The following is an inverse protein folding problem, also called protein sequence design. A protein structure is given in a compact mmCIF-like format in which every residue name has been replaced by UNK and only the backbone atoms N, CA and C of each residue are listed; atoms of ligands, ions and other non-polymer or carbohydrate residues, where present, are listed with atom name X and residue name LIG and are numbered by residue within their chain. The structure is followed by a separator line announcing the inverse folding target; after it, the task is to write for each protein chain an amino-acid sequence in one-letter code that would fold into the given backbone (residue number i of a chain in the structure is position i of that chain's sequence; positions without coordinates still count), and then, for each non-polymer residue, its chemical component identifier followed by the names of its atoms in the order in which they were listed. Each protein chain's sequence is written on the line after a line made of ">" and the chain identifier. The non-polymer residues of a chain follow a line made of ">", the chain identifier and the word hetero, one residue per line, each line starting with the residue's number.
data_IF_729721585952
#
_entry.id   IF_729721585952
#
_cell.length_a   1.000
_cell.length_b   1.000
_cell.length_c   1.000
_cell.angle_alpha   90.00
_cell.angle_beta   90.00
_cell.angle_gamma   90.00
#
_symmetry.space_group_name_H-M   'P 1'
#
loop_
_entity.id
_entity.type
_entity.pdbx_description
1 polymer ?
#
# COMPACT_ATOMS: atom_id res chain seq x y z
N UNK A 1 22.80 -16.35 11.61
CA UNK A 1 21.78 -15.64 11.25
C UNK A 1 22.88 -13.84 11.66
N UNK A 2 22.54 -13.22 10.56
CA UNK A 2 23.14 -11.73 10.14
C UNK A 2 22.52 -10.99 10.87
N UNK A 3 22.94 -11.03 12.58
CA UNK A 3 22.07 -9.97 12.99
C UNK A 3 21.89 -8.11 12.38
N UNK A 4 22.19 -7.87 10.84
CA UNK A 4 22.52 -6.65 10.82
C UNK A 4 21.36 -6.60 10.03
N UNK A 5 20.40 -7.55 9.95
CA UNK A 5 19.24 -7.76 9.10
C UNK A 5 18.17 -7.00 10.49
N UNK A 6 18.12 -7.54 11.63
CA UNK A 6 17.71 -6.76 12.03
C UNK A 6 17.61 -6.16 13.10
N UNK A 7 18.61 -5.22 12.93
CA UNK A 7 19.01 -3.80 13.50
C UNK A 7 17.97 -2.60 13.03
N UNK A 8 17.24 -2.05 13.53
CA UNK A 8 16.15 -0.80 13.11
C UNK A 8 17.07 -0.21 13.16
N UNK A 9 17.37 0.38 11.76
CA UNK A 9 18.01 1.80 11.33
C UNK A 9 16.76 2.67 11.74
N UNK A 10 17.19 3.44 12.89
CA UNK A 10 16.63 4.79 13.85
C UNK A 10 16.22 5.79 12.70
N UNK A 11 17.04 6.07 11.65
CA UNK A 11 17.10 6.90 10.53
C UNK A 11 16.22 6.33 9.25
N UNK A 12 16.05 5.03 9.15
CA UNK A 12 15.31 4.69 7.86
C UNK A 12 14.06 5.03 7.92
N UNK A 13 13.57 6.32 6.64
CA UNK A 13 12.29 6.49 6.72
C UNK A 13 11.70 5.68 5.96
N UNK A 14 10.45 5.42 6.04
CA UNK A 14 9.31 4.50 6.11
C UNK A 14 7.98 5.26 5.13
N UNK A 15 7.84 4.75 4.31
CA UNK A 15 6.14 5.28 3.60
C UNK A 15 5.07 4.46 3.93
N UNK A 16 4.11 4.10 4.58
CA UNK A 16 3.27 3.31 5.05
C UNK A 16 1.76 3.93 4.23
N UNK A 17 1.52 3.34 3.64
CA UNK A 17 -0.48 3.37 2.49
C UNK A 17 -0.81 2.59 2.28
N UNK A 18 -1.93 3.08 2.06
CA UNK A 18 -2.96 2.23 1.26
C UNK A 18 -3.98 2.92 0.28
N UNK A 19 -4.65 2.29 -0.60
CA UNK A 19 -5.27 3.09 -1.32
C UNK A 19 -7.14 2.41 -0.95
N UNK A 20 -8.32 3.11 -1.19
CA UNK A 20 -9.54 2.60 -1.38
C UNK A 20 -10.06 2.76 -2.78
N UNK A 21 -10.79 2.24 -3.19
CA UNK A 21 -10.83 2.01 -4.73
C UNK A 21 -12.51 1.77 -5.11
N UNK A 22 -13.07 2.11 -5.80
CA UNK A 22 -14.64 1.66 -6.63
C UNK A 22 -15.19 0.54 -6.30
N UNK A 23 -13.93 -0.64 -6.78
CA UNK A 23 -14.21 -1.88 -6.67
C UNK A 23 -12.67 -2.97 -6.59
N UNK A 24 -12.65 -4.21 -6.60
CA UNK A 24 -11.42 -4.98 -7.32
C UNK A 24 -10.91 -5.73 -8.08
N UNK A 25 -11.65 -4.51 -9.08
CA UNK A 25 -10.85 -4.88 -10.58
C UNK A 25 -9.25 -3.90 -10.57
N UNK A 26 -8.74 -4.70 -10.63
CA UNK A 26 -6.84 -3.96 -11.38
C UNK A 26 -6.72 -3.28 -12.54
N UNK A 27 -7.90 -3.50 -13.25
CA UNK A 27 -7.66 -3.00 -14.61
C UNK A 27 -8.42 -1.44 -14.83
N UNK A 28 -10.04 -1.49 -14.11
CA UNK A 28 -11.06 -0.46 -14.54
C UNK A 28 -11.56 0.02 -13.15
N UNK A 29 -11.24 -0.57 -11.85
CA UNK A 29 -11.47 0.43 -10.66
C UNK A 29 -10.63 1.62 -10.45
N UNK A 30 -11.26 2.73 -10.01
CA UNK A 30 -10.35 4.14 -10.16
C UNK A 30 -10.22 4.12 -8.50
N UNK A 31 -8.52 4.49 -7.69
CA UNK A 31 -8.46 4.34 -6.41
C UNK A 31 -8.82 6.15 -6.32
N UNK A 32 -10.02 6.15 -5.11
CA UNK A 32 -10.76 6.99 -4.13
C UNK A 32 -10.13 7.79 -3.54
N UNK A 33 -9.46 7.21 -2.92
CA UNK A 33 -8.61 7.64 -1.52
C UNK A 33 -7.67 6.86 -1.47
N UNK A 34 -6.20 7.52 -1.03
CA UNK A 34 -5.68 7.23 -0.72
C UNK A 34 -4.92 7.70 0.33
N UNK A 35 -4.40 7.00 1.73
CA UNK A 35 -3.87 7.20 3.08
C UNK A 35 -2.51 6.78 3.39
N UNK A 36 -1.76 7.82 3.54
CA UNK A 36 0.12 7.79 3.99
C UNK A 36 0.29 7.96 5.61
N UNK A 37 1.25 7.58 5.74
CA UNK A 37 2.34 7.79 6.96
C UNK A 37 3.66 8.00 6.16
N UNK A 38 4.16 9.09 6.52
CA UNK A 38 5.90 9.05 6.82
C UNK A 38 6.17 8.94 7.88
N UNK A 39 7.03 7.83 8.52
CA UNK A 39 8.23 7.04 8.96
C UNK A 39 8.92 7.60 9.70
N UNK A 40 9.64 8.02 10.44
CA UNK A 40 11.40 7.80 10.92
C UNK A 40 11.63 8.19 12.07
N UNK A 41 12.18 6.63 12.38
CA UNK A 41 13.25 6.44 13.83
C UNK A 41 12.14 6.38 14.59
N UNK A 42 10.99 5.67 14.33
CA UNK A 42 9.55 5.10 15.19
C UNK A 42 8.88 6.57 15.54
N UNK A 43 8.63 7.86 14.86
CA UNK A 43 8.29 8.38 14.56
C UNK A 43 7.19 9.02 13.45
N UNK A 44 5.84 9.59 13.69
CA UNK A 44 5.67 9.72 12.31
C UNK A 44 5.72 11.20 12.11
N UNK A 45 5.96 11.66 11.05
CA UNK A 45 6.46 13.21 10.69
C UNK A 45 5.64 13.62 9.72
N UNK A 46 4.52 12.65 8.53
CA UNK A 46 3.47 12.96 8.20
C UNK A 46 2.53 11.94 8.17
N UNK A 47 0.86 12.77 7.92
CA UNK A 47 0.15 11.96 8.05
C UNK A 47 -1.19 12.13 7.17
N UNK A 48 -1.11 11.80 5.89
CA UNK A 48 -2.63 12.47 5.21
C UNK A 48 -3.68 11.25 4.47
N UNK A 49 -4.82 11.69 4.73
CA UNK A 49 -6.09 11.08 4.36
C UNK A 49 -6.49 11.85 3.01
N UNK A 50 -6.61 11.47 2.00
CA UNK A 50 -6.83 12.13 0.81
C UNK A 50 -7.89 11.77 -0.56
N UNK A 51 -8.75 12.07 -0.62
CA UNK A 51 -9.32 11.66 -1.36
C UNK A 51 -9.21 12.57 -2.87
N UNK A 52 -9.33 11.67 -4.32
CA UNK A 52 -8.97 11.99 -5.46
C UNK A 52 -10.98 12.00 -6.23
N UNK A 53 -10.56 13.43 -7.36
CA UNK A 53 -11.78 13.70 -7.57
C UNK A 53 -11.77 13.31 -8.81
N UNK A 54 -12.89 12.27 -8.96
CA UNK A 54 -12.64 11.71 -10.31
C UNK A 54 -14.06 11.92 -10.70
N UNK A 55 -14.32 12.24 -12.32
CA UNK A 55 -15.73 12.88 -12.64
C UNK A 55 -16.28 11.12 -12.79
N UNK A 56 -17.57 10.74 -12.31
CA UNK A 56 -18.71 10.09 -12.71
C UNK A 56 -18.16 8.56 -12.28
N UNK A 57 -17.92 8.81 -10.47
CA UNK A 57 -16.97 8.14 -9.81
C UNK A 57 -18.03 7.02 -8.88
N UNK A 58 -17.95 5.61 -9.60
CA UNK A 58 -18.92 4.62 -8.95
C UNK A 58 -18.74 3.89 -8.08
N UNK A 59 -18.75 3.96 -6.80
CA UNK A 59 -18.21 2.88 -5.67
C UNK A 59 -19.32 1.62 -5.83
N UNK A 60 -18.88 0.65 -6.11
CA UNK A 60 -19.54 -0.31 -5.75
C UNK A 60 -20.29 -0.85 -4.32
N UNK A 61 -21.34 -1.43 -4.33
CA UNK A 61 -21.73 -1.39 -2.82
C UNK A 61 -21.45 -2.19 -1.74
N UNK A 62 -20.23 -3.21 -2.39
CA UNK A 62 -19.71 -4.16 -1.43
C UNK A 62 -18.13 -3.13 -1.32
N UNK A 63 -17.65 -2.31 -1.93
CA UNK A 63 -16.59 -1.63 -1.58
C UNK A 63 -16.87 -0.31 -0.63
N UNK A 64 -18.27 0.20 -1.11
CA UNK A 64 -18.72 1.32 0.08
C UNK A 64 -18.71 0.76 1.61
N UNK A 65 -19.72 -0.66 1.53
CA UNK A 65 -19.58 -0.82 3.02
C UNK A 65 -18.21 -1.46 3.88
N UNK A 66 -17.39 -1.39 2.76
CA UNK A 66 -16.02 -2.22 3.53
C UNK A 66 -15.31 -1.21 4.04
N UNK A 67 -15.26 0.13 3.17
CA UNK A 67 -14.36 1.59 3.77
C UNK A 67 -15.06 2.24 4.26
N UNK A 68 -16.55 1.79 4.46
CA UNK A 68 -17.19 3.74 4.40
C UNK A 68 -17.68 4.60 3.66
N UNK A 69 -17.24 4.45 2.75
CA UNK A 69 -17.41 5.22 1.46
C UNK A 69 -19.01 5.96 1.51
N UNK A 70 -19.28 6.83 1.63
CA UNK A 70 -19.79 8.05 1.33
C UNK A 70 -20.04 9.32 0.81
N UNK A 71 -20.89 9.33 -0.26
CA UNK A 71 -21.03 10.52 -1.65
C UNK A 71 -20.35 11.85 -0.98
N UNK A 72 -21.30 11.84 0.45
CA UNK A 72 -21.47 13.38 1.00
C UNK A 72 -20.22 13.56 1.56
N UNK A 73 -19.98 12.56 2.38
CA UNK A 73 -18.11 13.07 2.51
C UNK A 73 -16.96 12.73 1.69
N UNK A 74 -16.71 12.10 0.50
CA UNK A 74 -16.33 12.31 -0.70
C UNK A 74 -16.47 13.53 -1.65
N UNK A 75 -17.31 14.18 -1.54
CA UNK A 75 -17.79 15.88 -2.53
C UNK A 75 -17.50 16.68 -1.03
N UNK A 76 -17.35 16.34 0.19
CA UNK A 76 -16.97 17.65 1.13
C UNK A 76 -14.93 17.52 0.83
N UNK A 77 -14.54 16.37 0.96
CA UNK A 77 -12.87 15.93 0.90
C UNK A 77 -12.09 15.65 -0.06
N UNK A 78 -12.55 16.02 -1.39
CA UNK A 78 -12.17 15.02 -2.41
C UNK A 78 -11.36 16.43 -3.11
N UNK A 79 -10.39 16.09 -3.64
CA UNK A 79 -9.19 17.50 -4.20
C UNK A 79 -8.58 16.39 -5.77
N UNK A 80 -8.11 17.90 -6.57
CA UNK A 80 -7.42 17.58 -7.40
C UNK A 80 -6.51 16.23 -7.92
N UNK A 81 -6.87 14.56 -8.21
CA UNK A 81 -6.10 13.56 -8.27
C UNK A 81 -4.41 13.92 -8.69
N UNK A 82 -4.18 15.73 -9.14
CA UNK A 82 -3.01 15.65 -9.40
C UNK A 82 -2.29 16.51 -8.61
N UNK A 83 -2.97 17.57 -7.68
CA UNK A 83 -2.08 17.94 -6.36
C UNK A 83 -2.29 16.83 -5.19
N UNK A 84 -2.93 15.73 -5.28
CA UNK A 84 -2.98 14.96 -4.20
C UNK A 84 -1.41 14.26 -4.93
N UNK A 85 -1.07 13.79 -5.85
CA UNK A 85 0.21 13.03 -6.60
C UNK A 85 1.18 13.87 -6.29
N UNK A 86 0.89 15.29 -5.77
CA UNK A 86 2.33 15.93 -6.23
C UNK A 86 2.50 15.65 -4.73
N UNK A 87 2.08 15.30 -3.85
CA UNK A 87 2.38 15.12 -2.20
C UNK A 87 2.92 13.71 -2.01
N UNK A 88 2.15 12.99 -2.61
CA UNK A 88 2.19 11.79 -2.37
C UNK A 88 3.87 11.14 -3.31
N UNK A 89 4.08 11.16 -4.60
CA UNK A 89 4.80 11.03 -5.06
C UNK A 89 6.13 11.52 -4.77
N UNK A 90 6.25 13.00 -3.89
CA UNK A 90 7.87 13.05 -3.31
C UNK A 90 7.94 11.92 -2.28
N UNK A 91 7.34 10.92 -1.66
CA UNK A 91 8.04 9.99 -0.59
C UNK A 91 7.79 8.96 -1.39
N UNK A 92 7.00 8.14 -2.44
CA UNK A 92 6.86 7.19 -3.05
C UNK A 92 8.11 7.29 -3.72
N UNK A 93 8.85 8.02 -4.64
CA UNK A 93 9.93 8.53 -4.97
C UNK A 93 11.18 8.42 -4.68
N UNK A 94 11.28 8.95 -3.71
CA UNK A 94 12.11 9.30 -2.62
C UNK A 94 13.37 7.97 -2.71
N UNK A 95 13.46 7.47 -3.09
CA UNK A 95 15.47 6.40 -2.87
C UNK A 95 15.38 5.76 -1.89
N UNK A 96 15.61 7.02 -0.77
CA UNK A 96 15.90 6.73 0.65
C UNK A 96 15.13 6.21 1.73
N UNK A 97 13.79 5.89 0.92
CA UNK A 97 12.49 5.41 1.89
C UNK A 97 11.93 4.21 1.49
N UNK A 98 11.79 3.60 2.35
CA UNK A 98 11.27 2.26 2.16
C UNK A 98 9.57 2.21 1.85
N UNK A 99 9.19 1.52 1.33
CA UNK A 99 7.68 1.45 1.20
C UNK A 99 7.03 0.07 1.68
N UNK A 100 6.07 0.69 2.95
CA UNK A 100 5.46 -0.38 3.42
C UNK A 100 3.81 -0.03 3.52
N UNK A 101 3.10 -1.38 3.24
CA UNK A 101 2.08 -2.01 2.91
C UNK A 101 1.12 -2.99 3.33
N UNK A 102 -0.23 -3.60 3.09
CA UNK A 102 -0.78 -5.08 3.13
C UNK A 102 -1.24 -5.14 1.56
N UNK A 103 -0.49 -6.09 1.62
CA UNK A 103 -0.48 -7.05 -0.11
C UNK A 103 -0.27 -5.66 -1.40
N UNK A 104 0.54 -4.57 -1.02
CA UNK A 104 0.78 -3.38 -1.87
C UNK A 104 1.45 -4.30 -3.60
N UNK A 105 1.87 -4.97 -3.55
CA UNK A 105 2.19 -5.91 -4.46
C UNK A 105 1.36 -6.67 -5.58
N UNK A 106 0.45 -6.86 -4.94
CA UNK A 106 -0.93 -7.38 -5.11
C UNK A 106 -2.08 -6.54 -5.34
N UNK A 107 -1.96 -5.36 -5.18
CA UNK A 107 -3.35 -4.47 -5.50
C UNK A 107 -2.73 -3.36 -5.14
N UNK A 108 -2.23 -2.02 -4.26
CA UNK A 108 -1.89 -0.81 -4.53
C UNK A 108 -0.77 -0.62 -5.60
N UNK A 109 0.14 -1.20 -6.30
CA UNK A 109 0.91 -0.93 -7.63
C UNK A 109 0.19 -0.71 -8.21
N UNK A 110 -1.22 -1.80 -8.60
CA UNK A 110 -1.86 -1.46 -9.78
C UNK A 110 -3.05 -0.41 -9.79
N UNK A 111 -3.22 0.02 -8.59
CA UNK A 111 -3.81 1.54 -7.95
C UNK A 111 -3.23 2.76 -8.97
N UNK A 112 -2.22 2.65 -8.16
CA UNK A 112 -0.46 4.09 -8.40
C UNK A 112 -0.52 3.90 -10.03
N UNK A 113 -0.31 2.81 -10.91
CA UNK A 113 -0.59 3.31 -12.19
C UNK A 113 -1.74 3.47 -12.74
N UNK A 114 -3.21 2.66 -12.30
CA UNK A 114 -4.64 3.45 -12.97
C UNK A 114 -4.53 4.82 -12.36
N UNK A 115 -4.11 5.36 -11.04
CA UNK A 115 -4.10 6.61 -11.24
C UNK A 115 -2.70 7.90 -12.06
N UNK A 116 -1.63 7.09 -12.67
CA UNK A 116 -0.87 8.11 -13.31
C UNK A 116 -1.34 7.72 -14.83
N UNK A 117 -1.85 6.18 -14.78
CA UNK A 117 -2.32 6.84 -16.55
C UNK A 117 -3.76 7.70 -16.91
N UNK A 118 -4.72 7.81 -15.63
CA UNK A 118 -5.73 8.78 -15.81
C UNK A 118 -5.43 9.96 -15.71
N UNK A 119 -3.81 10.18 -15.40
CA UNK A 119 -3.44 12.06 -15.14
C UNK A 119 -2.65 11.90 -16.29
N UNK A 120 -2.14 11.15 -17.38
CA UNK A 120 -2.09 10.56 -18.61
C UNK A 120 -0.28 10.63 -18.37
N UNK A 121 0.04 10.48 -17.13
CA UNK A 121 1.49 10.19 -16.90
C UNK A 121 2.08 8.92 -17.02
N UNK A 122 3.18 8.59 -17.53
CA UNK A 122 4.02 7.27 -18.11
C UNK A 122 3.94 6.12 -16.78
N UNK A 123 3.61 5.27 -17.34
CA UNK A 123 3.92 3.83 -15.81
C UNK A 123 5.59 3.85 -15.96
N UNK A 124 5.47 3.93 -14.03
CA UNK A 124 7.00 4.24 -13.85
C UNK A 124 7.11 3.19 -12.54
N UNK A 125 7.42 2.29 -12.35
CA UNK A 125 7.86 0.92 -11.49
C UNK A 125 8.57 1.29 -10.42
N UNK A 126 9.91 2.46 -10.62
CA UNK A 126 11.03 2.29 -10.02
C UNK A 126 11.04 2.16 -8.93
N UNK A 127 9.91 2.88 -7.89
CA UNK A 127 9.31 2.96 -6.13
C UNK A 127 9.50 0.93 -5.66
N UNK A 128 9.00 0.00 -6.90
CA UNK A 128 8.59 -0.78 -6.45
C UNK A 128 9.40 -2.24 -5.98
N UNK A 129 11.04 -1.94 -6.24
CA UNK A 129 11.99 -2.50 -5.23
C UNK A 129 12.18 -2.75 -3.72
N UNK A 130 11.65 -0.79 -3.63
CA UNK A 130 11.85 -0.52 -2.14
C UNK A 130 10.73 -1.34 -1.18
N UNK A 131 9.72 -1.61 -1.70
CA UNK A 131 8.37 -2.25 -0.88
C UNK A 131 8.85 -3.15 -0.26
N UNK A 132 7.88 -2.96 0.98
CA UNK A 132 8.06 -4.19 2.36
C UNK A 132 6.78 -4.82 2.60
N UNK A 133 6.13 -5.18 1.51
CA UNK A 133 4.99 -6.48 1.68
C UNK A 133 4.19 -6.94 2.84
N UNK A 134 3.43 -6.21 3.93
CA UNK A 134 3.44 -7.31 5.46
C UNK A 134 2.52 -8.04 4.93
N UNK A 135 1.62 -8.53 3.73
CA UNK A 135 1.16 -10.15 3.67
C UNK A 135 2.32 -10.93 3.18
N UNK A 136 3.76 -10.78 2.59
CA UNK A 136 4.19 -11.23 2.50
C UNK A 136 5.04 -12.18 3.35
N UNK A 137 5.36 -10.83 3.89
CA UNK A 137 5.83 -11.11 5.83
C UNK A 137 5.13 -11.91 6.67
N UNK A 138 3.86 -11.85 6.99
CA UNK A 138 2.76 -12.83 7.17
C UNK A 138 3.21 -14.19 6.84
N UNK A 139 2.96 -14.22 5.92
CA UNK A 139 3.21 -15.64 5.47
C UNK A 139 4.46 -16.46 5.60
N UNK A 140 5.64 -15.34 5.03
CA UNK A 140 6.65 -16.26 5.55
C UNK A 140 6.83 -16.49 7.15
N UNK A 141 6.39 -15.96 8.36
CA UNK A 141 6.49 -16.00 9.56
C UNK A 141 5.86 -17.02 9.82
N UNK A 142 4.55 -17.16 9.04
CA UNK A 142 3.31 -18.09 9.19
C UNK A 142 3.88 -19.26 9.11
N UNK A 143 5.11 -19.98 7.95
CA UNK A 143 5.32 -21.01 7.42
C UNK A 143 7.02 -21.51 7.62
N UNK A 144 7.40 -20.23 8.20
CA UNK A 144 9.13 -20.18 8.78
C UNK A 144 9.72 -20.09 7.49
N UNK A 145 9.64 -19.56 6.18
CA UNK A 145 10.31 -19.29 5.18
C UNK A 145 11.57 -18.32 5.65
N UNK A 146 12.07 -18.66 5.09
CA UNK A 146 13.52 -17.57 4.82
C UNK A 146 13.92 -16.51 4.23
N UNK A 147 14.20 -15.44 4.46
CA UNK A 147 13.88 -14.62 3.58
C UNK A 147 14.95 -15.08 2.37
N UNK A 148 14.74 -14.79 0.72
CA UNK A 148 15.51 -14.47 -0.26
C UNK A 148 16.20 -12.99 -0.53
N UNK A 149 17.12 -12.84 -0.30
CA UNK A 149 17.95 -11.63 -0.10
C UNK A 149 18.29 -11.14 -1.93
N UNK A 150 18.57 -12.23 -2.46
CA UNK A 150 19.03 -12.01 -3.98
C UNK A 150 17.60 -11.85 -4.85
N UNK A 151 17.05 -12.10 -4.95
CA UNK A 151 15.73 -12.12 -5.15
C UNK A 151 14.46 -11.76 -4.27
N UNK A 152 14.25 -10.41 -3.44
CA UNK A 152 13.36 -10.06 -2.35
C UNK A 152 12.05 -9.71 -3.25
N UNK A 153 12.16 -9.07 -4.23
CA UNK A 153 10.81 -8.87 -5.00
C UNK A 153 10.17 -10.47 -5.25
N UNK A 154 10.88 -11.02 -6.14
CA UNK A 154 10.07 -12.13 -6.59
C UNK A 154 9.62 -13.08 -5.51
N UNK A 155 10.46 -13.06 -4.14
CA UNK A 155 10.52 -13.65 -3.04
C UNK A 155 9.03 -13.11 -2.49
N UNK A 156 8.55 -12.13 -2.35
CA UNK A 156 7.37 -11.52 -1.82
C UNK A 156 6.10 -11.70 -2.91
N UNK A 157 6.33 -11.53 -4.32
CA UNK A 157 5.45 -11.68 -5.25
C UNK A 157 4.47 -13.42 -4.88
N UNK A 158 6.06 -14.37 -4.97
CA UNK A 158 5.93 -15.68 -4.26
C UNK A 158 4.96 -15.65 -3.15
N UNK A 159 4.91 -15.04 -1.70
CA UNK A 159 4.13 -15.15 -1.05
C UNK A 159 3.27 -14.33 -0.74
N UNK A 160 2.64 -13.60 -1.53
CA UNK A 160 1.56 -12.83 -1.45
C UNK A 160 0.34 -13.91 -2.41
N UNK A 161 1.00 -14.57 -3.38
CA UNK A 161 0.12 -15.27 -4.11
C UNK A 161 -0.30 -16.87 -3.28
N UNK A 162 0.88 -17.35 -2.60
CA UNK A 162 1.13 -18.42 -1.54
C UNK A 162 -1.05 -17.98 -1.08
N UNK A 163 -1.62 -19.53 -1.54
CA UNK A 163 -3.04 -19.66 -1.31
C UNK A 163 -3.20 -21.32 -0.41
N UNK A 164 -3.25 -21.02 0.86
CA UNK A 164 -3.22 -21.88 1.85
C UNK A 164 -5.05 -21.90 2.59
N UNK A 165 -5.96 -22.60 2.45
CA UNK A 165 -6.96 -22.15 2.98
C UNK A 165 -7.45 -21.91 4.75
N UNK A 166 -6.09 -22.32 5.33
CA UNK A 166 -6.38 -22.05 6.61
C UNK A 166 -5.32 -21.08 7.66
N UNK A 167 -4.17 -20.21 6.18
CA UNK A 167 -3.70 -19.15 6.78
C UNK A 167 -4.25 -18.03 6.79
N UNK A 168 -4.23 -17.60 7.70
CA UNK A 168 -4.47 -15.99 8.30
C UNK A 168 -3.87 -15.16 7.78
N UNK A 169 -3.59 -13.89 7.41
CA UNK A 169 -2.82 -12.96 7.19
C UNK A 169 -3.81 -11.51 6.64
N UNK A 170 -5.45 -11.89 6.90
CA UNK A 170 -5.39 -10.41 7.11
C UNK A 170 -4.87 -9.23 8.23
N UNK A 171 -4.79 -7.80 7.98
CA UNK A 171 -4.55 -7.04 8.76
C UNK A 171 -4.88 -7.26 9.74
N UNK A 172 -6.34 -7.06 9.88
CA UNK A 172 -7.33 -7.30 11.31
C UNK A 172 -6.67 -8.54 12.11
N UNK A 173 -6.44 -9.54 11.42
CA UNK A 173 -6.18 -10.63 12.14
C UNK A 173 -4.61 -10.72 12.81
N UNK A 174 -3.86 -9.83 12.25
CA UNK A 174 -2.32 -10.06 12.71
C UNK A 174 -2.10 -8.90 13.99
N UNK A 175 -2.90 -7.42 13.22
CA UNK A 175 -3.08 -6.87 15.11
C UNK A 175 -3.60 -7.25 15.97
N UNK A 176 -4.64 -8.02 15.58
CA UNK A 176 -5.57 -8.99 16.76
C UNK A 176 -3.76 -9.86 17.43
N UNK A 177 -3.32 -10.95 16.43
CA UNK A 177 -2.50 -12.12 17.17
C UNK A 177 -1.52 -11.20 17.87
N UNK A 178 -0.86 -10.14 17.41
CA UNK A 178 0.34 -9.28 18.00
C UNK A 178 -0.14 -8.24 19.08
N UNK A 179 -1.18 -8.46 19.52
CA UNK A 179 -1.58 -7.39 20.36
C UNK A 179 -1.36 -5.84 19.92
N UNK A 180 -1.75 -5.18 18.91
CA UNK A 180 -1.13 -3.90 18.27
C UNK A 180 -2.05 -3.37 18.17
#
# INVERSE_FOLDING_TARGET
>A
MDESLLRFDKKQKYLVFDTETEGLNLIRSRPWQVAWLVVEGGKILEKHDMFLDWPNLDVSAGAAKITGFTMEEYNKRKESPRKVWEKFSKHLYDEDTFIVGQNLLGFDVYMVNIWRELMKLEADYSYVERIIDTRALAVAIAKDIPVDKDDFISWQYRLINHRERKLKTSQAFLLKKYNI
#
